data_IF_405377883197
#
_entry.id   IF_405377883197
#
_cell.length_a   1.000
_cell.length_b   1.000
_cell.length_c   1.000
_cell.angle_alpha   90.00
_cell.angle_beta   90.00
_cell.angle_gamma   90.00
#
_symmetry.space_group_name_H-M   'P 1'
#
loop_
_entity.id
_entity.type
_entity.pdbx_description
1 polymer ?
#
# COMPACT_ATOMS: atom_id res chain seq x y z
N UNK A 1 1.80 9.91 13.61
CA UNK A 1 2.38 8.31 13.47
C UNK A 1 2.94 8.13 12.16
N UNK A 2 4.35 8.04 12.26
CA UNK A 2 4.88 7.96 10.90
C UNK A 2 4.96 6.54 10.20
N UNK A 3 4.24 6.06 9.10
CA UNK A 3 4.40 4.88 8.86
C UNK A 3 5.29 4.10 8.78
N UNK A 4 6.43 4.70 8.16
CA UNK A 4 7.62 4.21 8.34
C UNK A 4 8.52 4.37 9.32
N UNK A 5 8.14 5.15 10.37
CA UNK A 5 9.44 5.25 12.21
C UNK A 5 10.31 5.99 11.76
N UNK A 6 10.59 6.84 11.00
CA UNK A 6 12.29 7.09 10.60
C UNK A 6 12.88 6.27 10.13
N UNK A 7 12.79 4.87 9.21
CA UNK A 7 13.29 4.23 8.39
C UNK A 7 12.78 4.71 6.76
N UNK A 8 13.78 3.93 5.91
CA UNK A 8 13.37 4.29 4.88
C UNK A 8 12.46 2.89 4.21
N UNK A 9 12.71 2.04 4.85
CA UNK A 9 11.48 1.04 4.29
C UNK A 9 10.66 -0.15 5.67
N UNK A 10 9.81 -0.44 5.84
CA UNK A 10 9.21 -1.49 6.82
C UNK A 10 8.30 -2.21 5.87
N UNK A 11 8.23 -3.54 6.35
CA UNK A 11 7.42 -4.33 5.99
C UNK A 11 6.51 -4.73 7.38
N UNK A 12 5.16 -4.57 7.02
CA UNK A 12 4.07 -4.94 7.93
C UNK A 12 2.86 -5.75 7.16
N UNK A 13 1.96 -6.18 8.28
CA UNK A 13 0.55 -6.51 7.72
C UNK A 13 -0.02 -5.65 7.31
N UNK A 14 -0.67 -6.03 5.99
CA UNK A 14 -1.50 -5.08 5.26
C UNK A 14 -2.31 -4.19 6.12
N UNK A 15 -2.74 -4.99 7.34
CA UNK A 15 -4.17 -4.64 7.85
C UNK A 15 -3.44 -3.43 8.93
N UNK A 16 -1.75 -3.45 9.06
CA UNK A 16 -1.53 -2.26 9.61
C UNK A 16 -1.70 -0.14 8.95
N UNK A 17 -2.44 -0.75 7.62
CA UNK A 17 -2.54 0.67 6.96
C UNK A 17 -3.38 1.51 7.43
N UNK A 18 -4.70 0.79 8.33
CA UNK A 18 -5.87 1.26 8.85
C UNK A 18 -6.40 1.16 10.27
N UNK A 19 -6.84 1.74 10.92
CA UNK A 19 -7.60 1.74 12.12
C UNK A 19 -8.82 0.69 12.20
N UNK A 20 -9.44 0.44 11.13
CA UNK A 20 -10.86 -0.23 10.73
C UNK A 20 -10.19 -1.25 10.43
N UNK A 21 -11.04 -2.48 10.27
CA UNK A 21 -11.02 -4.16 10.19
C UNK A 21 -11.73 -3.93 8.42
N UNK A 22 -10.83 -4.97 8.16
CA UNK A 22 -11.53 -5.01 6.40
C UNK A 22 -10.62 -6.38 5.81
N UNK A 23 -11.91 -6.53 4.60
CA UNK A 23 -11.26 -8.41 4.12
C UNK A 23 -10.53 -8.04 3.03
N UNK A 24 -10.35 -7.11 2.42
CA UNK A 24 -9.25 -7.22 0.91
C UNK A 24 -9.16 -5.77 0.85
N UNK A 25 -8.16 -5.36 0.48
CA UNK A 25 -7.43 -4.22 -0.22
C UNK A 25 -7.09 -4.31 -1.73
N UNK A 26 -7.65 -3.69 -2.10
CA UNK A 26 -7.03 -3.20 -4.26
C UNK A 26 -6.33 -2.05 -4.02
N UNK A 27 -5.50 -2.12 -4.88
CA UNK A 27 -5.08 -0.68 -5.58
C UNK A 27 -5.00 -0.34 -6.74
N UNK A 28 -5.40 1.01 -7.09
CA UNK A 28 -5.59 1.24 -8.15
C UNK A 28 -5.17 2.41 -8.59
N UNK A 29 -4.00 2.69 -9.85
CA UNK A 29 -3.49 3.73 -9.95
C UNK A 29 -4.46 4.84 -11.00
N UNK A 30 -4.78 5.99 -10.99
CA UNK A 30 -5.58 6.32 -11.61
C UNK A 30 -5.03 8.05 -11.77
N UNK A 31 -5.18 8.96 -11.60
CA UNK A 31 -5.18 10.72 -11.47
C UNK A 31 -4.57 10.43 -9.64
N UNK A 32 -5.12 9.64 -8.70
CA UNK A 32 -4.69 9.56 -7.47
C UNK A 32 -4.32 7.70 -7.08
N UNK A 33 -3.35 7.86 -6.34
CA UNK A 33 -3.45 6.37 -5.81
C UNK A 33 -4.98 6.28 -4.45
N UNK A 34 -5.69 5.09 -5.77
CA UNK A 34 -6.82 4.85 -4.66
C UNK A 34 -6.91 3.27 -4.28
N UNK A 35 -7.21 3.69 -2.96
CA UNK A 35 -7.18 1.97 -2.01
C UNK A 35 -8.19 2.05 -1.79
N UNK A 36 -9.42 0.43 -2.01
CA UNK A 36 -10.25 0.14 -2.42
C UNK A 36 -10.49 -0.75 -1.59
N UNK A 37 -11.09 -0.86 -0.12
CA UNK A 37 -11.01 -1.42 1.14
C UNK A 37 -12.75 -2.54 0.66
N UNK A 38 -12.79 -3.56 1.07
CA UNK A 38 -13.65 -4.39 1.17
C UNK A 38 -14.12 -4.26 2.54
N UNK A 39 -15.25 -4.13 3.27
CA UNK A 39 -15.50 -3.84 4.42
C UNK A 39 -17.08 -4.46 4.34
N UNK A 40 -17.23 -6.03 5.48
CA UNK A 40 -18.44 -6.32 5.30
C UNK A 40 -19.40 -6.83 3.99
N UNK A 41 -18.55 -7.06 2.72
CA UNK A 41 -19.25 -7.06 1.47
C UNK A 41 -19.22 -5.57 1.25
N UNK A 42 -19.12 -4.16 1.51
CA UNK A 42 -19.36 -3.02 0.75
C UNK A 42 -17.76 -2.68 1.32
N UNK A 43 -17.94 -1.67 -0.51
CA UNK A 43 -16.70 -1.10 -0.83
C UNK A 43 -16.55 0.36 -0.02
N UNK A 44 -15.01 0.49 0.19
CA UNK A 44 -14.87 2.12 0.90
C UNK A 44 -13.53 2.11 0.17
N UNK A 45 -13.45 3.78 -0.39
CA UNK A 45 -12.48 3.92 -1.21
C UNK A 45 -11.45 5.46 -0.52
N UNK A 46 -10.33 4.64 -0.57
CA UNK A 46 -9.56 6.53 0.19
C UNK A 46 -8.48 6.68 -1.12
N UNK A 47 -8.60 8.11 -1.53
CA UNK A 47 -7.84 9.00 -2.46
C UNK A 47 -6.48 9.18 -1.71
N UNK A 48 -5.32 8.99 -2.00
CA UNK A 48 -4.37 9.28 -1.80
C UNK A 48 -3.52 10.24 -2.61
N UNK A 49 -2.69 11.09 -2.58
CA UNK A 49 -2.31 12.46 -3.81
C UNK A 49 -1.09 11.11 -3.87
N UNK A 50 -1.12 11.45 -5.50
CA UNK A 50 0.29 10.82 -6.22
C UNK A 50 1.49 11.41 -5.82
N UNK A 51 1.73 12.34 -5.97
CA UNK A 51 2.99 13.08 -5.19
C UNK A 51 3.73 12.25 -4.08
N UNK A 52 2.85 12.16 -3.25
CA UNK A 52 3.10 11.75 -1.83
C UNK A 52 3.14 10.03 -1.94
N UNK A 53 2.21 9.83 -2.64
CA UNK A 53 1.99 7.70 -2.18
C UNK A 53 1.37 7.24 -3.72
N UNK A 54 2.46 6.50 -3.84
CA UNK A 54 1.97 5.25 -5.29
C UNK A 54 2.30 3.81 -4.84
N UNK A 55 1.63 3.33 -6.29
CA UNK A 55 2.30 1.95 -6.15
C UNK A 55 3.07 1.97 -7.82
N UNK A 56 3.47 1.40 -8.04
CA UNK A 56 4.04 1.33 -9.35
C UNK A 56 3.33 0.15 -10.43
N UNK A 57 4.42 0.56 -11.22
CA UNK A 57 2.82 -0.14 -12.94
C UNK A 57 2.96 -1.62 -12.76
N UNK A 58 1.67 -2.17 -13.22
CA UNK A 58 1.30 -3.44 -12.78
C UNK A 58 2.45 -4.69 -13.29
N UNK A 59 3.25 -4.17 -14.32
CA UNK A 59 4.28 -5.54 -14.91
C UNK A 59 5.56 -5.24 -14.38
N UNK A 60 5.86 -3.92 -13.08
CA UNK A 60 6.95 -4.10 -12.47
C UNK A 60 6.58 -5.24 -11.19
N UNK A 61 7.84 -6.42 -10.78
CA UNK A 61 7.70 -7.36 -9.95
C UNK A 61 7.18 -6.57 -8.39
N UNK A 62 6.15 -7.27 -8.13
CA UNK A 62 5.41 -6.96 -6.67
C UNK A 62 4.60 -5.51 -6.53
N UNK A 63 4.29 -5.24 -7.82
CA UNK A 63 3.28 -3.98 -7.94
C UNK A 63 1.97 -4.42 -7.50
N UNK A 64 1.57 -3.52 -6.40
CA UNK A 64 -0.12 -3.70 -5.99
C UNK A 64 -1.15 -3.42 -7.12
N UNK A 65 -0.45 -2.45 -8.04
CA UNK A 65 -1.49 -2.02 -9.49
C UNK A 65 -2.18 -3.23 -9.88
N UNK A 66 -3.81 -3.37 -9.88
CA UNK A 66 -4.30 -4.22 -10.10
C UNK A 66 -4.29 -5.82 -9.81
N UNK A 67 -3.97 -5.57 -8.26
CA UNK A 67 -3.80 -6.89 -7.19
C UNK A 67 -4.51 -6.47 -5.68
N UNK A 68 -4.90 -7.38 -5.25
CA UNK A 68 -5.51 -7.41 -4.51
C UNK A 68 -4.88 -7.94 -3.12
N UNK A 69 -5.08 -7.78 -2.05
CA UNK A 69 -4.24 -8.34 -1.09
C UNK A 69 -5.16 -8.52 0.46
N UNK A 70 -4.80 -9.33 1.52
CA UNK A 70 -5.95 -9.56 2.34
C UNK A 70 -5.18 -8.84 3.43
N UNK A 71 -6.19 -8.55 4.59
CA UNK A 71 -5.72 -7.79 5.97
C UNK A 71 -4.50 -8.62 6.50
N UNK A 72 -4.05 -9.52 6.75
CA UNK A 72 -3.05 -10.42 6.81
C UNK A 72 -2.35 -10.39 6.02
N UNK A 73 -1.89 -10.44 4.73
CA UNK A 73 -0.60 -10.50 4.07
C UNK A 73 -0.15 -9.02 4.05
N UNK A 74 1.53 -9.31 3.77
CA UNK A 74 2.21 -8.63 4.70
C UNK A 74 2.81 -7.69 3.11
N UNK A 75 3.13 -6.35 3.21
CA UNK A 75 3.68 -5.85 2.47
C UNK A 75 4.93 -5.01 2.73
N UNK A 76 5.45 -4.64 1.70
CA UNK A 76 6.67 -3.21 2.09
C UNK A 76 5.97 -2.16 1.40
N UNK A 77 6.37 -0.96 2.27
CA UNK A 77 6.15 0.11 2.84
C UNK A 77 7.40 0.77 2.87
N UNK A 78 7.79 1.81 1.40
CA UNK A 78 9.34 2.21 1.14
C UNK A 78 9.56 3.53 0.85
N UNK A 79 9.97 4.48 1.12
CA UNK A 79 10.27 5.81 0.18
C UNK A 79 10.66 5.37 -1.41
N UNK A 80 10.83 5.97 -2.05
CA UNK A 80 11.00 6.26 -3.53
C UNK A 80 12.30 6.54 -3.49
N UNK A 81 13.07 7.62 -2.76
CA UNK A 81 14.19 8.08 -2.01
C UNK A 81 14.86 8.00 -0.71
N UNK A 82 15.85 6.92 -0.73
CA UNK A 82 16.39 6.78 0.83
C UNK A 82 16.66 7.88 1.02
N UNK A 83 16.85 7.97 2.93
CA UNK A 83 17.54 9.49 3.13
C UNK A 83 16.70 10.61 2.63
N UNK A 84 15.58 10.48 1.88
CA UNK A 84 14.64 12.04 1.44
C UNK A 84 13.35 11.81 1.87
N UNK A 85 12.80 13.17 2.17
CA UNK A 85 11.07 13.03 2.41
C UNK A 85 10.97 12.89 0.94
N UNK A 86 10.78 12.07 0.25
CA UNK A 86 9.87 11.68 -0.93
C UNK A 86 8.77 10.98 -0.95
N UNK A 87 8.15 10.81 -1.65
CA UNK A 87 7.11 9.96 -2.33
C UNK A 87 6.78 8.82 -1.53
N UNK A 88 5.86 7.83 -1.01
CA UNK A 88 6.19 6.18 -0.30
C UNK A 88 5.60 5.86 -1.08
N UNK A 89 6.11 4.21 -1.52
CA UNK A 89 5.66 3.56 -2.44
C UNK A 89 5.22 2.01 -1.24
N UNK A 90 3.82 1.62 -1.94
CA UNK A 90 3.21 0.43 -1.22
C UNK A 90 3.55 -0.76 -2.31
N UNK A 91 4.07 -1.44 -2.00
CA UNK A 91 4.54 -3.00 -2.53
C UNK A 91 3.97 -4.50 -1.90
N UNK A 92 3.70 -5.14 -2.93
CA UNK A 92 3.96 -6.68 -2.11
C UNK A 92 4.41 -6.72 -1.31
N UNK A 93 5.18 -7.53 -0.53
CA UNK A 93 5.95 -8.22 0.15
C UNK A 93 6.87 -9.15 -0.54
N UNK A 94 8.04 -9.59 -0.55
CA UNK A 94 8.64 -10.46 -1.48
C UNK A 94 8.97 -11.53 -0.35
N UNK A 95 8.76 -11.80 0.90
CA UNK A 95 8.70 -12.92 1.55
C UNK A 95 6.86 -13.54 1.75
N UNK A 96 6.97 -14.64 0.49
CA UNK A 96 5.59 -15.88 0.20
C UNK A 96 6.47 -16.85 1.20
N UNK A 97 5.55 -16.78 2.19
CA UNK A 97 5.29 -17.75 3.16
C UNK A 97 6.91 -18.29 3.83
#
# INVERSE_FOLDING_TARGET
>A
MTLLGGRDAVEVPASALTTFPWQRLCSERDDALLLKFTVDGDERVLSLPYEEFFVDEGHVDNSLEDACVGSGDRILVRKKYPGYSGPVEFQKSRHVG
#
